data_IF_429534555601
#
_entry.id   IF_429534555601
#
_cell.length_a   1.000
_cell.length_b   1.000
_cell.length_c   1.000
_cell.angle_alpha   90.00
_cell.angle_beta   90.00
_cell.angle_gamma   90.00
#
_symmetry.space_group_name_H-M   'P 1'
#
loop_
_entity.id
_entity.type
_entity.pdbx_description
1 polymer ?
#
# COMPACT_ATOMS: atom_id res chain seq x y z
N UNK A 1 -8.48 30.85 -24.86
CA UNK A 1 -7.19 30.02 -24.45
C UNK A 1 -6.32 29.65 -22.79
N UNK A 2 -7.42 28.75 -22.57
CA UNK A 2 -7.23 28.96 -20.81
C UNK A 2 -5.80 27.99 -21.03
N UNK A 3 -4.68 28.69 -20.25
CA UNK A 3 -3.36 27.64 -19.86
C UNK A 3 -4.16 26.82 -19.00
N UNK A 4 -4.01 25.31 -20.14
CA UNK A 4 -4.38 24.74 -18.97
C UNK A 4 -2.52 24.22 -18.10
N UNK A 5 -2.80 24.48 -16.88
CA UNK A 5 -1.58 24.40 -16.06
C UNK A 5 -0.73 22.93 -15.91
N UNK A 6 -0.35 22.75 -17.04
CA UNK A 6 0.78 21.31 -16.96
C UNK A 6 1.68 21.63 -16.15
N UNK A 7 1.75 20.58 -15.07
CA UNK A 7 3.09 20.62 -14.35
C UNK A 7 4.12 20.43 -15.02
N UNK A 8 5.03 21.21 -15.00
CA UNK A 8 6.29 20.44 -15.17
C UNK A 8 6.58 19.52 -14.81
N UNK A 9 7.23 18.88 -14.95
CA UNK A 9 7.52 17.24 -15.00
C UNK A 9 8.32 17.24 -13.44
N UNK A 10 9.71 18.13 -13.29
CA UNK A 10 10.05 18.98 -12.32
C UNK A 10 9.27 18.81 -10.94
N UNK A 11 8.30 19.80 -11.28
CA UNK A 11 7.00 20.16 -9.79
C UNK A 11 6.63 19.06 -9.86
N UNK A 12 6.23 18.32 -10.67
CA UNK A 12 5.05 16.71 -10.18
C UNK A 12 6.45 15.96 -9.32
N UNK A 13 7.24 15.55 -9.70
CA UNK A 13 8.47 14.62 -9.24
C UNK A 13 8.10 15.68 -7.63
N UNK A 14 9.12 16.93 -7.56
CA UNK A 14 8.96 17.31 -6.53
C UNK A 14 7.71 17.29 -5.73
N UNK A 15 6.05 17.94 -5.87
CA UNK A 15 5.23 17.22 -5.23
C UNK A 15 4.97 15.54 -4.56
N UNK A 16 5.37 14.33 -5.59
CA UNK A 16 5.56 12.96 -5.15
C UNK A 16 6.45 13.28 -3.91
N UNK A 17 8.06 13.74 -4.11
CA UNK A 17 8.80 13.77 -2.81
C UNK A 17 8.43 14.03 -1.82
N UNK A 18 7.98 15.29 -1.74
CA UNK A 18 7.14 15.93 -0.46
C UNK A 18 6.19 14.84 -0.37
N UNK A 19 5.02 14.43 -0.61
CA UNK A 19 4.17 13.60 0.03
C UNK A 19 5.06 11.78 0.72
N UNK A 20 5.88 12.23 -0.33
CA UNK A 20 6.27 10.46 0.20
C UNK A 20 7.00 11.00 2.12
N UNK A 21 7.85 12.39 2.17
CA UNK A 21 8.49 12.36 3.11
C UNK A 21 7.37 12.34 4.06
N UNK A 22 6.55 12.99 4.12
CA UNK A 22 4.89 13.42 5.09
C UNK A 22 4.69 11.96 5.26
N UNK A 23 4.65 11.19 4.26
CA UNK A 23 4.05 9.51 4.27
C UNK A 23 4.80 8.91 5.52
N UNK A 24 6.47 9.36 5.17
CA UNK A 24 7.34 8.54 6.19
C UNK A 24 7.28 9.35 7.43
N UNK A 25 6.47 10.40 7.67
CA UNK A 25 7.19 11.12 8.94
C UNK A 25 5.38 10.54 9.50
N UNK A 26 4.59 10.52 9.16
CA UNK A 26 3.39 10.09 9.42
C UNK A 26 3.08 8.83 9.92
N UNK A 27 4.07 7.63 9.28
CA UNK A 27 4.35 6.09 9.75
C UNK A 27 5.09 5.58 10.88
N UNK A 28 6.11 6.71 10.97
CA UNK A 28 7.18 6.46 12.21
C UNK A 28 6.13 7.39 13.53
N UNK A 29 5.30 8.21 13.29
CA UNK A 29 4.81 8.73 14.47
C UNK A 29 3.37 8.05 14.75
N UNK A 30 2.66 6.88 13.66
CA UNK A 30 1.84 5.85 14.01
C UNK A 30 2.85 4.64 14.76
N UNK A 31 4.77 4.50 14.70
CA UNK A 31 5.10 3.24 15.39
C UNK A 31 5.22 3.21 16.73
N UNK A 32 5.63 4.43 16.95
CA UNK A 32 5.82 4.71 18.80
C UNK A 32 4.63 4.62 19.41
N UNK A 33 3.09 4.84 19.07
CA UNK A 33 1.71 5.18 20.17
C UNK A 33 1.59 2.99 20.05
N UNK A 34 1.74 2.61 18.73
CA UNK A 34 1.55 1.30 18.80
C UNK A 34 2.35 0.32 19.63
N UNK A 35 3.68 0.44 19.25
CA UNK A 35 4.19 0.02 20.17
C UNK A 35 4.11 -0.23 21.82
N UNK A 36 3.59 0.98 22.37
CA UNK A 36 3.25 1.87 23.64
C UNK A 36 1.40 0.46 23.90
N UNK A 37 0.72 0.74 22.97
CA UNK A 37 -0.33 0.03 23.12
C UNK A 37 -0.37 -1.56 23.01
N UNK A 38 0.32 -1.99 22.44
CA UNK A 38 0.11 -3.90 22.26
C UNK A 38 1.55 -4.30 22.60
N UNK A 39 2.54 -3.78 23.19
CA UNK A 39 3.55 -4.12 23.95
C UNK A 39 4.61 -4.35 22.65
N UNK A 40 6.23 -4.75 22.91
CA UNK A 40 7.39 -5.40 22.27
C UNK A 40 6.83 -6.49 21.78
N UNK A 41 6.93 -7.02 21.96
CA UNK A 41 5.92 -9.09 21.75
C UNK A 41 4.86 -9.19 20.85
N UNK A 42 3.68 -7.71 20.77
CA UNK A 42 2.66 -7.78 19.96
C UNK A 42 3.53 -6.73 18.92
N UNK A 43 4.38 -5.90 19.23
CA UNK A 43 4.69 -4.84 17.88
C UNK A 43 5.46 -5.69 17.16
N UNK A 44 6.26 -6.69 17.59
CA UNK A 44 7.03 -7.75 17.30
C UNK A 44 6.36 -8.50 15.63
N UNK A 45 5.04 -9.21 16.33
CA UNK A 45 4.23 -10.05 15.02
C UNK A 45 3.60 -8.63 14.03
N UNK A 46 3.20 -7.73 14.71
CA UNK A 46 2.53 -6.84 13.59
C UNK A 46 3.97 -6.45 12.30
N UNK A 47 5.24 -6.56 12.76
CA UNK A 47 6.37 -5.99 12.57
C UNK A 47 6.49 -6.87 11.37
N UNK A 48 6.75 -8.37 11.79
CA UNK A 48 7.27 -9.07 10.98
C UNK A 48 5.87 -9.76 10.10
N UNK A 49 4.63 -9.55 10.20
CA UNK A 49 3.58 -9.69 8.92
C UNK A 49 3.71 -8.61 8.18
N UNK A 50 4.07 -7.32 8.49
CA UNK A 50 4.07 -5.72 7.61
C UNK A 50 5.54 -6.51 6.69
N UNK A 51 6.58 -6.96 7.08
CA UNK A 51 7.50 -7.10 6.50
C UNK A 51 7.10 -8.12 5.08
N UNK A 52 6.53 -9.49 5.53
CA UNK A 52 6.03 -9.98 4.53
C UNK A 52 5.08 -9.13 3.33
N UNK A 53 3.99 -8.54 4.00
CA UNK A 53 3.60 -7.29 3.30
C UNK A 53 4.69 -6.91 2.31
N UNK A 54 4.95 -5.96 2.46
CA UNK A 54 6.03 -5.17 2.13
C UNK A 54 6.99 -5.92 0.82
N UNK A 55 7.02 -7.27 0.98
CA UNK A 55 8.31 -7.83 0.11
C UNK A 55 7.20 -8.03 -1.16
N UNK A 56 5.60 -8.75 -1.14
CA UNK A 56 4.84 -8.89 -2.44
C UNK A 56 4.54 -7.39 -2.85
N UNK A 57 4.32 -6.14 -1.95
CA UNK A 57 4.54 -5.06 -2.23
C UNK A 57 5.15 -4.50 -3.19
N UNK A 58 6.22 -4.69 -2.90
CA UNK A 58 7.61 -4.18 -3.74
C UNK A 58 7.85 -4.98 -4.77
N UNK A 59 7.60 -6.26 -4.99
CA UNK A 59 7.52 -6.85 -6.40
C UNK A 59 6.37 -6.57 -7.37
N UNK A 60 5.07 -5.97 -6.80
CA UNK A 60 3.75 -5.61 -7.39
C UNK A 60 4.34 -3.86 -8.01
N UNK A 61 5.11 -3.15 -7.05
CA UNK A 61 4.89 -1.74 -7.07
C UNK A 61 6.43 -1.31 -7.52
N UNK A 62 7.75 -2.30 -7.42
CA UNK A 62 8.81 -1.60 -8.46
C UNK A 62 8.97 -1.67 -9.89
N UNK A 63 8.50 0.01 -10.11
CA UNK A 63 8.77 -0.09 -11.64
C UNK A 63 7.10 -0.13 -12.43
N UNK A 64 6.42 -1.06 -12.03
CA UNK A 64 5.27 -0.76 -12.72
C UNK A 64 4.24 0.45 -13.08
N UNK A 65 3.59 0.83 -11.95
CA UNK A 65 3.00 2.01 -12.34
C UNK A 65 4.02 3.11 -13.01
N UNK A 66 5.38 3.31 -12.86
CA UNK A 66 6.66 4.06 -13.34
C UNK A 66 6.60 4.01 -15.03
N UNK A 67 6.38 2.61 -15.15
CA UNK A 67 6.23 2.22 -16.91
C UNK A 67 5.21 2.21 -17.39
N UNK A 68 4.05 2.05 -16.56
CA UNK A 68 2.50 2.56 -17.02
C UNK A 68 2.56 4.08 -17.58
N UNK A 69 3.29 4.93 -16.13
CA UNK A 69 3.26 6.22 -16.17
C UNK A 69 3.66 7.03 -17.58
N UNK A 70 5.08 6.30 -17.86
CA UNK A 70 5.78 6.35 -18.89
C UNK A 70 5.07 6.29 -20.27
N UNK A 71 4.47 4.93 -20.39
CA UNK A 71 3.94 4.30 -21.74
C UNK A 71 2.72 5.28 -22.16
N UNK A 72 1.91 5.52 -20.74
CA UNK A 72 0.54 6.61 -21.18
C UNK A 72 1.37 8.12 -21.36
N UNK A 73 2.13 8.90 -20.96
CA UNK A 73 2.54 9.83 -21.46
C UNK A 73 3.24 10.36 -22.83
N UNK A 74 4.36 9.11 -23.77
CA UNK A 74 4.06 8.91 -24.96
C UNK A 74 2.97 8.67 -25.62
N UNK A 75 2.06 7.79 -25.08
CA UNK A 75 0.66 7.82 -26.04
C UNK A 75 0.14 8.71 -26.04
N UNK A 76 0.06 9.66 -25.03
CA UNK A 76 -0.68 10.86 -24.82
C UNK A 76 -0.13 12.18 -25.91
N UNK A 77 1.32 12.39 -25.77
CA UNK A 77 2.43 12.70 -26.36
C UNK A 77 2.37 12.77 -27.87
N UNK A 78 2.10 11.59 -28.26
CA UNK A 78 1.61 11.24 -30.14
C UNK A 78 0.21 11.12 -30.52
N UNK A 79 -0.57 11.40 -29.55
CA UNK A 79 -2.04 12.24 -29.95
C UNK A 79 -3.13 10.73 -30.07
N UNK A 80 -2.37 9.63 -29.07
CA UNK A 80 -3.25 8.63 -29.04
C UNK A 80 -4.31 8.08 -27.99
N UNK A 81 -5.13 8.46 -27.50
CA UNK A 81 -5.58 8.40 -26.33
C UNK A 81 -6.55 7.04 -26.37
N UNK A 82 -6.72 6.09 -27.43
CA UNK A 82 -7.25 4.36 -27.43
C UNK A 82 -6.37 3.97 -26.82
N UNK A 83 -4.81 4.27 -27.49
CA UNK A 83 -3.55 3.60 -27.58
C UNK A 83 -3.62 3.65 -25.25
N UNK A 84 -3.67 5.00 -24.83
CA UNK A 84 -3.59 5.03 -23.44
C UNK A 84 -4.48 4.48 -22.39
N UNK A 85 -5.31 4.05 -23.04
CA UNK A 85 -6.68 3.73 -21.98
C UNK A 85 -6.69 1.99 -22.44
N UNK A 86 -5.99 1.48 -24.30
CA UNK A 86 -5.60 0.12 -24.00
C UNK A 86 -4.25 -0.37 -22.98
N UNK A 87 -3.47 0.52 -22.76
CA UNK A 87 -2.31 -0.09 -21.94
C UNK A 87 -2.75 0.34 -20.44
N UNK A 88 -3.66 1.14 -19.94
CA UNK A 88 -4.35 1.15 -18.97
C UNK A 88 -5.01 -0.28 -18.79
N UNK A 89 -5.78 -0.74 -19.31
CA UNK A 89 -6.71 -1.67 -19.10
C UNK A 89 -5.88 -3.04 -19.30
N UNK A 90 -4.55 -3.32 -19.74
CA UNK A 90 -3.76 -4.36 -19.70
C UNK A 90 -3.47 -4.20 -17.94
N UNK A 91 -2.78 -2.88 -18.23
CA UNK A 91 -1.42 -2.60 -16.73
C UNK A 91 -2.77 -3.26 -15.49
N UNK A 92 -4.31 -2.99 -15.40
CA UNK A 92 -4.80 -2.82 -14.41
C UNK A 92 -5.66 -4.49 -14.36
N UNK A 93 -5.59 -5.38 -15.31
CA UNK A 93 -5.01 -6.97 -15.94
C UNK A 93 -4.57 -7.50 -14.82
N UNK A 94 -3.44 -7.12 -15.39
CA UNK A 94 -1.98 -7.64 -15.15
C UNK A 94 -1.79 -7.48 -13.94
N UNK A 95 -1.96 -6.43 -12.83
CA UNK A 95 -1.81 -6.03 -11.82
C UNK A 95 -2.68 -6.42 -10.82
N UNK A 96 -3.69 -6.69 -11.13
CA UNK A 96 -4.99 -7.22 -10.66
C UNK A 96 -5.01 -8.64 -9.99
N UNK A 97 -4.30 -9.39 -11.57
CA UNK A 97 -4.12 -11.03 -11.47
C UNK A 97 -2.75 -11.17 -10.12
N UNK A 98 -1.97 -10.30 -10.81
CA UNK A 98 -1.07 -10.14 -9.65
C UNK A 98 -0.94 -10.34 -8.22
N UNK A 99 -1.89 -8.87 -7.89
CA UNK A 99 -2.53 -9.36 -6.89
C UNK A 99 -3.00 -9.88 -6.03
N UNK A 100 -4.12 -10.76 -7.29
CA UNK A 100 -5.18 -11.87 -6.48
C UNK A 100 -4.43 -12.74 -6.11
N UNK A 101 -3.25 -13.60 -6.83
CA UNK A 101 -2.03 -14.12 -6.87
C UNK A 101 -1.50 -14.31 -5.54
N UNK A 102 -1.21 -13.02 -5.07
CA UNK A 102 -0.33 -12.81 -3.67
C UNK A 102 -1.09 -13.16 -2.84
N UNK A 103 -2.61 -12.19 -3.11
CA UNK A 103 -3.80 -12.26 -1.95
C UNK A 103 -4.18 -13.99 -2.06
N UNK A 104 -4.05 -14.26 -2.37
CA UNK A 104 -4.21 -15.75 -2.58
C UNK A 104 -2.95 -16.58 -1.92
N UNK A 105 -2.39 -16.27 -1.79
CA UNK A 105 -0.87 -17.02 -1.77
C UNK A 105 -0.76 -17.03 -0.04
N UNK A 106 -0.96 -14.97 0.20
CA UNK A 106 -1.28 -15.20 2.02
C UNK A 106 -2.48 -15.78 2.08
N UNK A 107 -3.35 -15.54 1.92
CA UNK A 107 -4.58 -16.54 2.43
C UNK A 107 -4.68 -17.88 2.73
N UNK A 108 -4.27 -18.92 1.35
CA UNK A 108 -4.18 -20.14 1.80
C UNK A 108 -3.34 -20.67 2.25
N UNK A 109 -1.90 -19.98 2.55
CA UNK A 109 -0.72 -20.19 2.97
C UNK A 109 -0.02 -19.67 4.66
N UNK A 110 -0.60 -18.74 5.44
CA UNK A 110 -0.29 -17.50 5.92
C UNK A 110 0.35 -18.20 7.25
N UNK A 111 0.48 -19.63 7.51
CA UNK A 111 1.05 -20.24 8.79
C UNK A 111 2.57 -20.64 7.68
N UNK A 112 2.31 -20.89 6.88
CA UNK A 112 3.93 -21.59 5.73
C UNK A 112 4.42 -20.54 5.58
N UNK A 113 3.93 -18.98 5.46
CA UNK A 113 4.76 -17.76 4.96
C UNK A 113 5.16 -17.33 6.21
N UNK A 114 4.31 -17.02 7.41
CA UNK A 114 4.80 -16.85 8.91
C UNK A 114 6.04 -17.37 9.43
N UNK A 115 6.47 -18.91 9.10
CA UNK A 115 7.57 -19.74 9.32
C UNK A 115 8.65 -19.68 8.37
N UNK A 116 8.03 -19.85 6.95
CA UNK A 116 9.34 -19.29 5.57
C UNK A 116 10.08 -18.05 6.43
N UNK A 117 8.89 -16.76 6.16
CA UNK A 117 10.02 -15.80 6.75
C UNK A 117 10.38 -15.12 8.09
N UNK A 118 9.89 -15.39 9.04
CA UNK A 118 10.07 -15.32 10.68
C UNK A 118 10.23 -16.47 11.39
N UNK A 119 9.88 -17.81 10.86
CA UNK A 119 10.38 -18.80 11.67
C UNK A 119 9.28 -18.66 13.09
N UNK A 120 7.88 -18.05 13.22
CA UNK A 120 6.96 -18.21 14.11
C UNK A 120 5.75 -17.92 13.67
N UNK A 121 5.12 -19.30 14.26
CA UNK A 121 3.91 -19.59 13.64
C UNK A 121 2.28 -18.44 14.43
N UNK A 122 2.95 -17.74 15.26
CA UNK A 122 1.98 -17.46 16.12
C UNK A 122 1.76 -15.91 14.86
N UNK A 123 2.63 -15.37 14.09
CA UNK A 123 2.45 -14.21 13.11
C UNK A 123 1.35 -14.65 11.93
N UNK A 124 1.14 -16.02 11.96
CA UNK A 124 0.06 -16.65 10.86
C UNK A 124 -0.97 -15.69 10.40
N UNK A 125 -1.87 -15.50 11.83
CA UNK A 125 -3.33 -14.55 12.11
C UNK A 125 -2.89 -13.15 11.44
N UNK A 126 -1.90 -12.62 11.75
CA UNK A 126 -1.94 -10.98 11.17
C UNK A 126 -1.32 -10.78 9.27
N UNK A 127 -0.70 -12.11 9.06
CA UNK A 127 -0.39 -12.41 7.73
C UNK A 127 -1.98 -12.11 6.90
N UNK A 128 -2.74 -13.23 7.60
CA UNK A 128 -3.98 -13.25 7.09
C UNK A 128 -5.27 -12.40 7.19
N UNK A 129 -4.59 -10.92 8.47
CA UNK A 129 -5.56 -9.96 8.57
C UNK A 129 -4.92 -8.77 6.84
N UNK A 130 -3.69 -9.01 6.82
CA UNK A 130 -3.05 -8.17 5.70
C UNK A 130 -3.48 -8.73 4.51
N UNK A 131 -3.83 -9.99 4.53
CA UNK A 131 -3.14 -10.29 2.99
C UNK A 131 -4.47 -9.68 1.91
N UNK A 132 -5.67 -9.06 2.09
CA UNK A 132 -6.61 -8.98 1.48
C UNK A 132 -6.22 -7.17 0.73
N UNK A 133 -5.29 -6.42 1.40
CA UNK A 133 -5.10 -5.36 1.29
C UNK A 133 -3.63 -5.53 -0.14
N UNK A 134 -3.01 -6.44 -0.21
CA UNK A 134 -1.98 -7.00 -1.58
C UNK A 134 -2.83 -6.39 -3.11
N UNK A 135 -3.93 -6.77 -3.16
CA UNK A 135 -4.51 -6.64 -4.28
C UNK A 135 -5.20 -4.88 -4.17
N UNK A 136 -5.91 -4.72 -3.33
CA UNK A 136 -6.34 -3.53 -3.06
C UNK A 136 -5.05 -2.42 -3.47
N UNK A 137 -3.98 -2.50 -3.33
CA UNK A 137 -2.49 -1.71 -3.49
C UNK A 137 -1.91 -1.94 -4.70
N UNK A 138 -2.30 -3.28 -5.49
CA UNK A 138 -1.67 -3.65 -6.74
C UNK A 138 -2.96 -2.64 -7.98
N UNK A 139 -4.03 -2.45 -7.46
CA UNK A 139 -5.30 -1.98 -8.26
C UNK A 139 -4.61 -0.31 -8.10
N UNK A 140 -4.76 0.23 -6.76
CA UNK A 140 -4.30 1.83 -6.65
C UNK A 140 -3.03 2.26 -7.65
N UNK A 141 -2.09 1.08 -7.25
CA UNK A 141 -0.63 1.15 -8.63
C UNK A 141 -0.93 1.34 -9.76
N UNK A 142 -1.87 0.86 -10.25
CA UNK A 142 -2.32 0.92 -11.92
C UNK A 142 -3.08 2.23 -11.78
N UNK A 143 -3.87 2.87 -11.00
CA UNK A 143 -4.55 4.04 -10.83
C UNK A 143 -3.77 5.37 -10.96
N UNK A 144 -2.53 4.81 -9.83
CA UNK A 144 -1.47 6.18 -9.70
C UNK A 144 -0.69 6.20 -10.91
N UNK A 145 -0.31 4.75 -11.59
CA UNK A 145 0.41 5.29 -13.13
C UNK A 145 -0.24 6.12 -13.76
N UNK A 146 -2.31 5.55 -13.90
CA UNK A 146 -2.49 6.14 -14.73
C UNK A 146 -2.61 7.84 -14.60
N UNK A 147 -2.84 8.15 -13.70
CA UNK A 147 -2.92 9.34 -13.41
C UNK A 147 -1.79 10.15 -13.34
N UNK A 148 -1.01 9.82 -12.99
CA UNK A 148 0.52 10.30 -12.95
C UNK A 148 1.23 10.50 -14.81
N UNK A 149 0.21 9.17 -15.31
CA UNK A 149 0.72 9.23 -17.10
C UNK A 149 0.46 10.31 -17.57
N UNK A 150 -0.93 11.01 -16.82
CA UNK A 150 -1.60 11.54 -17.41
C UNK A 150 -1.05 13.39 -17.52
N UNK A 151 0.00 13.22 -16.52
CA UNK A 151 1.06 14.51 -15.88
C UNK A 151 0.42 15.48 -14.69
N UNK A 152 -0.33 14.65 -13.96
CA UNK A 152 -1.19 15.53 -12.53
C UNK A 152 -0.79 14.40 -11.52
N UNK A 153 0.06 15.11 -10.56
CA UNK A 153 0.45 14.04 -9.79
C UNK A 153 -0.10 14.61 -8.17
N UNK A 154 -1.10 15.88 -8.65
CA UNK A 154 -1.58 16.04 -7.04
C UNK A 154 -2.97 15.01 -6.19
N UNK A 155 -3.59 14.53 -7.19
CA UNK A 155 -4.81 13.12 -6.74
C UNK A 155 -3.79 12.25 -6.00
N UNK A 156 -2.96 11.69 -6.70
CA UNK A 156 -1.73 10.54 -6.55
C UNK A 156 -1.04 10.70 -4.76
N UNK A 157 -0.83 12.03 -5.21
CA UNK A 157 -0.10 12.50 -3.33
C UNK A 157 -1.01 12.90 -2.53
N UNK A 158 -2.33 13.84 -2.59
CA UNK A 158 -3.08 13.88 -1.77
C UNK A 158 -3.93 12.71 -0.96
N UNK A 159 -4.26 11.67 -2.15
CA UNK A 159 -4.24 10.03 -2.10
C UNK A 159 -4.04 9.65 -1.14
N UNK A 160 -2.37 9.59 -1.30
CA UNK A 160 -1.49 8.51 -0.26
C UNK A 160 -1.25 8.98 0.73
N UNK A 161 -1.48 10.70 1.14
CA UNK A 161 -1.55 10.90 2.58
C UNK A 161 -2.35 10.74 3.29
N UNK A 162 -3.98 11.38 2.63
CA UNK A 162 -5.18 10.35 3.06
C UNK A 162 -5.17 8.88 3.65
N UNK A 163 -4.63 8.10 2.57
CA UNK A 163 -4.62 6.62 2.92
C UNK A 163 -4.12 6.55 4.08
N UNK A 164 -2.62 6.85 3.92
CA UNK A 164 -1.78 6.70 5.36
C UNK A 164 -2.49 7.45 6.85
N UNK A 165 -2.67 8.52 6.74
CA UNK A 165 -3.91 8.97 7.43
C UNK A 165 -4.82 8.18 8.33
N UNK A 166 -5.55 7.60 7.82
CA UNK A 166 -6.45 6.38 7.62
C UNK A 166 -6.01 5.07 8.25
N UNK A 167 -5.00 4.61 7.86
CA UNK A 167 -4.29 3.46 8.16
C UNK A 167 -4.02 3.87 9.62
N UNK A 168 -3.61 5.20 9.74
CA UNK A 168 -2.69 5.12 11.09
C UNK A 168 -4.01 5.49 12.42
N UNK A 169 -5.23 6.20 11.70
CA UNK A 169 -6.49 6.49 12.82
C UNK A 169 -6.89 4.99 12.97
N UNK A 170 -7.62 4.32 11.80
CA UNK A 170 -7.81 2.59 12.05
C UNK A 170 -6.92 1.58 12.76
N UNK A 171 -5.88 1.80 12.42
CA UNK A 171 -4.77 1.18 13.18
C UNK A 171 -4.78 1.07 14.60
N UNK A 172 -4.63 2.50 15.33
CA UNK A 172 -4.58 2.76 16.15
C UNK A 172 -5.75 2.40 16.99
N UNK A 173 -7.12 2.62 16.86
CA UNK A 173 -8.43 2.72 16.62
C UNK A 173 -8.37 1.03 17.22
N UNK A 174 -8.31 0.22 16.88
CA UNK A 174 -8.79 -1.24 16.50
C UNK A 174 -7.38 -2.02 17.81
N UNK A 175 -6.45 -1.22 17.38
CA UNK A 175 -5.22 -1.48 18.78
C UNK A 175 -6.17 -1.31 20.29
N UNK A 176 -6.26 -0.09 20.43
CA UNK A 176 -6.74 0.06 21.65
C UNK A 176 -7.74 -0.54 22.07
N UNK A 177 -8.57 -0.84 21.10
CA UNK A 177 -10.13 -1.53 21.24
C UNK A 177 -9.97 -2.72 21.81
N UNK A 178 -9.01 -3.66 20.83
CA UNK A 178 -8.85 -5.11 21.02
C UNK A 178 -7.72 -5.21 22.78
N UNK A 179 -7.10 -4.11 22.74
CA UNK A 179 -6.41 -4.20 24.14
C UNK A 179 -7.13 -4.26 25.63
N UNK A 180 -7.87 -2.85 25.35
CA UNK A 180 -9.06 -3.08 25.97
C UNK A 180 -10.12 -4.04 26.60
N UNK A 181 -10.25 -4.86 25.41
CA UNK A 181 -11.31 -5.50 25.48
C UNK A 181 -10.56 -6.89 26.22
N UNK A 182 -9.05 -7.32 26.38
CA UNK A 182 -8.16 -7.87 27.67
C UNK A 182 -7.97 -9.19 26.16
N UNK A 183 -8.01 -9.29 24.79
CA UNK A 183 -7.69 -10.23 23.96
C UNK A 183 -6.30 -10.04 24.12
N UNK A 184 -6.12 -11.34 23.86
CA UNK A 184 -4.49 -11.56 23.63
C UNK A 184 -3.53 -10.91 22.74
N UNK A 185 -2.25 -11.01 23.34
CA UNK A 185 -1.54 -9.92 22.37
C UNK A 185 -1.64 -10.33 20.98
N UNK A 186 -1.37 -11.24 20.74
CA UNK A 186 -1.58 -11.90 18.92
C UNK A 186 -2.36 -11.81 18.22
N UNK A 187 -4.36 -11.00 18.93
CA UNK A 187 -5.30 -10.98 18.98
C UNK A 187 -5.52 -9.38 18.32
N UNK A 188 -4.22 -8.94 19.54
CA UNK A 188 -4.84 -7.09 19.46
C UNK A 188 -3.52 -6.94 18.35
N UNK A 189 -2.78 -7.64 18.05
CA UNK A 189 -1.78 -6.85 17.05
C UNK A 189 -2.29 -7.64 15.64
N UNK A 190 -3.20 -8.30 15.45
CA UNK A 190 -3.55 -8.73 13.70
C UNK A 190 -5.32 -8.20 13.74
N UNK A 191 -5.15 -7.43 14.83
CA UNK A 191 -6.36 -6.21 14.50
C UNK A 191 -5.90 -4.27 14.71
N UNK A 192 -4.68 -4.39 15.05
CA UNK A 192 -3.93 -3.40 14.29
C UNK A 192 -3.50 -3.26 13.10
N UNK A 193 -3.08 -4.60 12.32
CA UNK A 193 -2.58 -4.84 11.32
C UNK A 193 -4.28 -4.86 10.32
N UNK A 194 -4.85 -5.07 10.52
CA UNK A 194 -6.10 -5.52 10.06
C UNK A 194 -6.77 -4.13 9.53
N UNK A 195 -5.99 -2.60 10.66
CA UNK A 195 -6.39 -1.20 10.61
C UNK A 195 -5.62 -0.89 9.53
N UNK A 196 -4.39 -1.29 9.32
CA UNK A 196 -3.48 -0.70 7.85
C UNK A 196 -3.92 -1.58 6.69
N UNK A 197 -4.74 -1.84 6.98
CA UNK A 197 -5.80 -2.96 5.38
C UNK A 197 -6.41 -2.49 4.70
N UNK A 198 -7.13 -1.03 5.69
CA UNK A 198 -7.68 -0.41 5.25
C UNK A 198 -6.97 1.41 3.70
#
# INVERSE_FOLDING_TARGET
>A
MAEENRQNFLHGAAILAAGVVVIKILGAIYKIPLRNIIGETGYGYFFAAYTIYNFFLTISTAGLPVALSRMISEANTLGRPCQARRTFRVAMVTLGLLGLVFTLLMLLFPTEMAIAFVSKATVSRCVFAISPSVLLVCLTSAFRGYIQGNGNMKPTTVGQVVEVLVKVVVGLALAIWFTRMGKSVPVSAAGAIFGVSV
#
